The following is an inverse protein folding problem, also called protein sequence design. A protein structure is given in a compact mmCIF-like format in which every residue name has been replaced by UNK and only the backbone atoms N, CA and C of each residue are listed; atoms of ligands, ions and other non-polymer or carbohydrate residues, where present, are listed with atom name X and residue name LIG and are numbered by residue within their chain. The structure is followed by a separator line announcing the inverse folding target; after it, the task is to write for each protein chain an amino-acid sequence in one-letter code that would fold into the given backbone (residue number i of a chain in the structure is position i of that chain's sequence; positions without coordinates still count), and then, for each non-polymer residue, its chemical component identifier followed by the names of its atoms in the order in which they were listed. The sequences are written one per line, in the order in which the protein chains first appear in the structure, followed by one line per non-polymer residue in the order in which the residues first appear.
data_IF_324258500523
#
_entry.id   IF_324258500523
#
_cell.length_a   1.000
_cell.length_b   1.000
_cell.length_c   1.000
_cell.angle_alpha   90.00
_cell.angle_beta   90.00
_cell.angle_gamma   90.00
#
_symmetry.space_group_name_H-M   'P 1'
#
loop_
_entity.id
_entity.type
_entity.pdbx_description
1 polymer ?
#
# COMPACT_ATOMS: atom_id res chain seq x y z
N UNK A 1 -13.42 12.43 -6.06
CA UNK A 1 -12.12 13.12 -5.54
C UNK A 1 -11.58 13.65 -6.85
N UNK A 2 -11.15 14.93 -6.34
CA UNK A 2 -10.30 15.94 -7.69
C UNK A 2 -9.57 15.09 -8.70
N UNK A 3 -9.24 15.54 -9.77
CA UNK A 3 -8.74 14.92 -10.82
C UNK A 3 -7.18 14.52 -10.22
N UNK A 4 -6.33 15.65 -10.01
CA UNK A 4 -5.08 16.38 -9.77
C UNK A 4 -4.67 15.49 -8.47
N UNK A 5 -5.41 15.11 -7.36
CA UNK A 5 -5.45 14.19 -6.46
C UNK A 5 -5.39 13.01 -6.55
N UNK A 6 -6.24 12.61 -7.39
CA UNK A 6 -5.89 11.01 -8.25
C UNK A 6 -4.75 10.34 -8.82
N UNK A 7 -4.15 11.49 -9.59
CA UNK A 7 -3.01 11.68 -10.41
C UNK A 7 -2.04 11.70 -9.36
N UNK A 8 -1.39 12.34 -8.16
CA UNK A 8 -0.71 12.32 -7.00
C UNK A 8 -0.65 11.31 -6.23
N UNK A 9 -1.87 10.35 -6.11
CA UNK A 9 -2.03 9.04 -5.47
C UNK A 9 -1.42 8.45 -6.27
N UNK A 10 -1.49 8.27 -7.28
CA UNK A 10 -0.99 7.42 -8.38
C UNK A 10 0.43 7.45 -8.47
N UNK A 11 1.18 8.69 -8.35
CA UNK A 11 2.59 8.85 -8.77
C UNK A 11 3.09 8.72 -7.29
N UNK A 12 2.35 8.94 -6.36
CA UNK A 12 3.02 8.49 -4.64
C UNK A 12 3.09 7.03 -4.58
N UNK A 13 1.86 6.31 -5.30
CA UNK A 13 2.15 4.91 -5.59
C UNK A 13 3.12 3.78 -5.99
N UNK A 14 3.55 4.43 -7.35
CA UNK A 14 4.55 3.67 -7.98
C UNK A 14 5.81 4.24 -7.61
N UNK A 15 6.12 5.73 -7.46
CA UNK A 15 7.11 6.13 -6.44
C UNK A 15 7.38 5.15 -5.58
N UNK A 16 6.75 5.03 -4.34
CA UNK A 16 6.80 4.55 -2.79
C UNK A 16 7.27 3.49 -3.26
N UNK A 17 7.07 2.39 -4.31
CA UNK A 17 7.17 0.95 -4.59
C UNK A 17 8.62 1.10 -5.46
N UNK A 18 8.74 2.02 -5.79
CA UNK A 18 10.30 2.03 -6.86
C UNK A 18 11.18 2.65 -5.42
N UNK A 19 11.17 2.98 -4.41
CA UNK A 19 11.87 3.69 -3.48
C UNK A 19 11.98 2.15 -2.80
N UNK A 20 11.33 1.78 -2.32
CA UNK A 20 11.11 0.47 -1.35
C UNK A 20 12.08 -0.57 -2.19
N UNK A 21 11.96 -0.61 -3.18
CA UNK A 21 12.78 -1.64 -4.25
C UNK A 21 13.76 -1.34 -4.37
N UNK A 22 14.54 -0.23 -4.94
CA UNK A 22 15.46 0.32 -4.11
C UNK A 22 16.55 0.24 -3.15
N UNK A 23 15.46 0.64 -1.94
CA UNK A 23 16.41 0.42 -0.98
C UNK A 23 16.53 -1.21 -0.76
N UNK A 24 15.62 -2.28 -0.89
CA UNK A 24 16.20 -3.59 -0.58
C UNK A 24 17.07 -4.11 -1.65
N UNK A 25 17.06 -3.52 -2.86
CA UNK A 25 17.62 -3.81 -3.78
C UNK A 25 19.89 -3.42 -3.53
N UNK A 26 19.44 -1.95 -2.52
CA UNK A 26 20.53 -1.44 -2.48
C UNK A 26 21.49 -2.19 -1.27
N UNK A 27 20.53 -2.63 0.02
CA UNK A 27 20.35 -3.50 1.06
C UNK A 27 21.39 -4.83 0.83
N UNK A 28 21.08 -5.53 -0.01
CA UNK A 28 21.71 -6.46 -1.10
C UNK A 28 22.58 -6.83 -1.37
N UNK A 29 22.95 -5.80 -2.48
CA UNK A 29 24.03 -5.55 -3.28
C UNK A 29 24.90 -4.86 -3.34
N UNK A 30 24.98 -3.80 -2.19
CA UNK A 30 25.99 -2.48 -2.03
C UNK A 30 26.28 -2.68 -0.37
N UNK A 31 27.58 -2.41 -0.48
CA UNK A 31 28.00 -2.37 0.94
C UNK A 31 28.17 -1.22 1.54
N UNK A 32 27.60 -0.81 2.28
CA UNK A 32 27.19 0.57 3.24
C UNK A 32 28.47 0.72 4.13
N UNK A 33 29.22 0.27 4.35
CA UNK A 33 29.88 0.42 4.90
C UNK A 33 31.59 0.74 4.09
N UNK A 34 31.24 0.34 3.01
CA UNK A 34 32.40 0.64 1.55
C UNK A 34 32.21 2.46 1.63
N UNK A 35 30.32 2.64 1.00
CA UNK A 35 30.22 4.01 0.93
C UNK A 35 31.27 4.85 2.05
N UNK A 36 31.09 4.77 3.39
CA UNK A 36 31.41 5.80 4.86
C UNK A 36 33.40 5.74 4.51
N UNK A 37 33.88 4.43 4.25
CA UNK A 37 34.81 3.92 4.49
C UNK A 37 36.13 4.52 3.21
N UNK A 38 35.36 4.68 2.38
CA UNK A 38 36.25 5.37 1.14
C UNK A 38 35.93 6.63 -0.05
N UNK A 39 36.67 6.95 -0.51
CA UNK A 39 35.76 8.23 -1.33
C UNK A 39 35.50 7.40 -2.25
N UNK A 40 34.03 7.76 -2.88
CA UNK A 40 33.51 7.83 -3.68
C UNK A 40 32.92 8.88 -5.12
N UNK A 41 32.54 8.75 -6.04
CA UNK A 41 32.03 9.61 -6.57
C UNK A 41 30.63 10.24 -6.20
N UNK A 42 30.18 11.80 -6.17
CA UNK A 42 29.21 11.96 -5.86
C UNK A 42 27.95 11.72 -6.17
N UNK A 43 27.36 10.63 -7.20
CA UNK A 43 26.21 10.09 -7.72
C UNK A 43 26.11 8.85 -6.30
N UNK A 44 27.01 8.25 -5.85
CA UNK A 44 27.51 7.12 -5.09
C UNK A 44 26.39 7.73 -3.85
N UNK A 45 26.78 8.69 -3.14
CA UNK A 45 26.49 9.47 -2.01
C UNK A 45 24.81 9.67 -2.39
N UNK A 46 24.51 10.39 -3.35
CA UNK A 46 23.11 10.74 -3.77
C UNK A 46 22.13 9.19 -3.69
N UNK A 47 22.65 8.51 -4.33
CA UNK A 47 21.80 7.44 -4.35
C UNK A 47 21.91 6.29 -3.13
N UNK A 48 22.84 6.62 -2.57
CA UNK A 48 22.97 6.33 -1.25
C UNK A 48 21.77 6.87 0.21
N UNK A 49 22.01 8.21 0.17
CA UNK A 49 21.05 8.85 0.45
C UNK A 49 19.47 8.85 0.19
N UNK A 50 19.45 8.49 -1.33
CA UNK A 50 17.77 7.73 -1.57
C UNK A 50 17.55 6.63 -1.25
N UNK A 51 18.40 5.76 -1.29
CA UNK A 51 18.07 4.17 -1.55
C UNK A 51 18.04 4.07 -0.22
N UNK A 52 18.10 4.11 1.12
CA UNK A 52 18.14 4.44 2.47
C UNK A 52 16.84 3.79 3.12
N UNK A 53 17.00 2.89 3.80
CA UNK A 53 16.20 2.29 4.78
C UNK A 53 14.77 3.20 5.42
N UNK A 54 15.44 4.49 5.94
CA UNK A 54 14.42 5.62 5.89
C UNK A 54 13.80 6.08 5.23
N UNK A 55 14.10 6.10 4.06
CA UNK A 55 13.08 6.68 2.99
C UNK A 55 12.01 5.59 2.74
N UNK A 56 12.81 4.30 2.15
CA UNK A 56 11.91 3.39 2.22
C UNK A 56 10.49 2.98 3.25
N UNK A 57 11.10 3.16 4.75
CA UNK A 57 10.26 3.18 5.54
C UNK A 57 9.31 4.09 5.43
N UNK A 58 9.26 5.48 5.57
CA UNK A 58 8.36 6.65 5.31
C UNK A 58 7.68 6.54 3.86
N UNK A 59 7.82 5.86 2.71
CA UNK A 59 6.75 5.21 1.81
C UNK A 59 6.40 4.65 1.59
N UNK A 60 6.38 3.60 2.75
CA UNK A 60 5.16 2.94 3.61
C UNK A 60 4.58 3.43 4.60
N UNK A 61 4.77 4.29 5.26
CA UNK A 61 3.79 4.96 6.13
C UNK A 61 3.02 6.00 5.23
N UNK A 62 3.31 6.29 3.70
CA UNK A 62 2.56 7.34 2.90
C UNK A 62 1.58 6.10 2.37
N UNK A 63 1.83 4.91 1.92
CA UNK A 63 0.97 4.16 1.63
C UNK A 63 -0.17 3.60 2.68
N UNK A 64 0.19 3.44 4.24
CA UNK A 64 -0.66 3.29 4.93
C UNK A 64 -1.56 4.37 4.98
N UNK A 65 -1.11 5.90 4.97
CA UNK A 65 -1.36 7.27 5.05
C UNK A 65 -2.99 7.22 3.97
N UNK A 66 -2.00 6.87 2.40
CA UNK A 66 -2.80 6.61 1.05
C UNK A 66 -4.20 5.95 1.31
N UNK A 67 -3.83 4.80 1.81
CA UNK A 67 -4.78 3.61 2.06
C UNK A 67 -5.98 4.25 2.91
N UNK A 68 -5.42 4.73 4.22
CA UNK A 68 -6.63 5.02 5.17
C UNK A 68 -7.49 6.30 4.22
N UNK A 69 -6.38 7.01 3.96
CA UNK A 69 -7.54 8.17 2.88
C UNK A 69 -8.66 7.40 1.75
N UNK A 70 -8.50 6.48 1.29
CA UNK A 70 -9.03 5.98 0.05
C UNK A 70 -10.24 4.83 0.87
N UNK A 71 -9.34 4.29 1.48
CA UNK A 71 -10.15 3.24 2.08
C UNK A 71 -11.19 3.58 3.39
N UNK A 72 -10.58 3.83 4.37
CA UNK A 72 -11.12 4.16 5.52
C UNK A 72 -12.32 5.69 5.23
N UNK A 73 -11.29 6.44 4.41
CA UNK A 73 -12.55 7.33 4.04
C UNK A 73 -13.56 7.18 3.51
N UNK A 74 -13.72 6.06 2.68
CA UNK A 74 -15.10 5.49 1.60
C UNK A 74 -16.07 5.17 3.08
N UNK A 75 -15.19 4.50 3.85
CA UNK A 75 -16.37 3.41 5.25
C UNK A 75 -16.72 5.31 5.86
N UNK A 76 -16.11 5.80 6.13
CA UNK A 76 -16.82 7.27 6.56
C UNK A 76 -17.80 8.12 5.62
N UNK A 77 -17.65 7.96 4.55
CA UNK A 77 -18.34 8.45 3.52
C UNK A 77 -19.83 8.01 3.85
N UNK A 78 -20.28 6.62 3.45
CA UNK A 78 -21.02 5.31 3.62
C UNK A 78 -22.08 5.78 5.09
N UNK A 79 -21.24 5.84 6.01
CA UNK A 79 -21.88 6.29 7.21
C UNK A 79 -22.20 7.61 7.52
N UNK A 80 -21.58 8.72 6.80
CA UNK A 80 -22.20 9.56 6.49
C UNK A 80 -23.72 9.89 6.09
N UNK A 81 -23.95 9.48 5.02
CA UNK A 81 -25.24 9.10 3.89
C UNK A 81 -26.00 7.98 4.44
N UNK A 82 -25.58 6.90 5.95
CA UNK A 82 -26.48 6.24 6.57
C UNK A 82 -26.85 5.47 4.61
N UNK A 83 -25.78 4.66 4.31
CA UNK A 83 -26.23 3.79 3.22
C UNK A 83 -25.50 2.35 3.89
N UNK A 84 -26.14 1.62 3.08
CA UNK A 84 -25.56 -0.09 3.70
C UNK A 84 -24.27 -0.46 2.72
N UNK A 85 -23.27 -0.87 3.21
CA UNK A 85 -21.80 -1.09 2.48
C UNK A 85 -21.31 -1.94 3.01
N UNK A 86 -21.27 -2.87 4.38
CA UNK A 86 -20.40 -4.19 4.25
C UNK A 86 -20.04 -4.90 3.81
N UNK A 87 -21.27 -5.12 2.80
CA UNK A 87 -21.29 -6.88 2.10
C UNK A 87 -19.80 -6.42 1.19
N UNK A 88 -20.30 -4.85 -0.18
CA UNK A 88 -19.67 -4.67 -0.78
C UNK A 88 -18.63 -4.19 -0.76
N UNK A 89 -18.14 -3.42 -0.18
CA UNK A 89 -17.10 -3.39 1.17
C UNK A 89 -15.80 -4.10 1.21
N UNK A 90 -16.40 -5.60 1.72
CA UNK A 90 -15.91 -6.57 1.40
C UNK A 90 -15.13 -6.90 0.78
N UNK A 91 -16.15 -7.12 0.13
CA UNK A 91 -15.74 -8.11 -1.05
C UNK A 91 -14.59 -6.97 -2.06
N UNK A 92 -15.30 -5.64 -2.17
CA UNK A 92 -13.83 -5.07 -3.03
C UNK A 92 -12.57 -5.14 -2.44
N UNK A 93 -12.15 -5.62 -0.91
CA UNK A 93 -10.78 -5.42 -0.13
C UNK A 93 -10.42 -7.14 0.10
N UNK A 94 -11.20 -7.64 0.27
CA UNK A 94 -10.80 -8.75 0.03
C UNK A 94 -10.33 -9.62 -1.01
N UNK A 95 -11.16 -9.19 -2.13
CA UNK A 95 -10.90 -9.59 -3.29
C UNK A 95 -9.46 -9.14 -3.97
N UNK A 96 -9.40 -7.83 -3.58
CA UNK A 96 -7.84 -7.25 -3.91
C UNK A 96 -6.91 -7.75 -3.27
N UNK A 97 -6.99 -7.85 -2.21
CA UNK A 97 -5.60 -8.34 -1.09
C UNK A 97 -5.80 -9.61 -1.71
N UNK A 98 -6.45 -10.88 -1.79
CA UNK A 98 -5.96 -12.37 -1.97
C UNK A 98 -6.00 -12.20 -3.17
N UNK A 99 -5.99 -11.99 -4.40
CA UNK A 99 -5.89 -11.84 -5.57
C UNK A 99 -4.15 -11.53 -5.40
N UNK A 100 -3.47 -10.64 -4.82
CA UNK A 100 -2.43 -10.55 -5.13
C UNK A 100 -1.25 -11.47 -4.17
N UNK A 101 -1.76 -11.21 -2.46
CA UNK A 101 -0.99 -11.70 -1.78
C UNK A 101 -1.00 -13.29 -1.63
N UNK A 102 -2.12 -13.65 -1.82
CA UNK A 102 -2.20 -14.90 -2.43
C UNK A 102 -1.06 -16.14 -3.14
N UNK A 103 -1.20 -15.30 -4.22
CA UNK A 103 -0.03 -15.40 -5.12
C UNK A 103 0.80 -15.65 -4.94
N UNK A 104 1.63 -14.45 -4.41
CA UNK A 104 2.49 -13.47 -3.89
C UNK A 104 3.28 -14.77 -2.66
N UNK A 105 2.69 -15.23 -1.80
CA UNK A 105 3.13 -16.29 -0.60
C UNK A 105 3.29 -17.36 -1.44
N UNK A 106 2.16 -18.04 -2.78
CA UNK A 106 2.64 -19.41 -3.46
C UNK A 106 4.06 -19.48 -4.62
N UNK A 107 4.25 -17.63 -4.99
CA UNK A 107 5.53 -17.46 -5.78
C UNK A 107 6.62 -17.92 -4.62
N UNK A 108 6.60 -17.18 -3.57
CA UNK A 108 7.63 -17.23 -2.43
C UNK A 108 7.82 -19.10 -2.45
N UNK A 109 7.14 -19.61 -2.23
CA UNK A 109 6.95 -20.74 -2.26
C UNK A 109 7.87 -21.50 -3.15
N UNK A 110 7.47 -21.18 -4.59
CA UNK A 110 7.85 -21.69 -5.41
C UNK A 110 9.23 -21.50 -5.37
N UNK A 111 10.09 -19.90 -5.57
CA UNK A 111 11.36 -19.43 -5.79
C UNK A 111 12.35 -19.71 -5.12
N UNK A 112 11.62 -20.13 -3.39
CA UNK A 112 12.58 -20.09 -2.32
C UNK A 112 12.77 -21.40 -2.38
N UNK A 113 11.98 -22.36 -2.41
CA UNK A 113 12.45 -23.70 -3.12
C UNK A 113 13.52 -24.09 -4.03
N UNK A 114 12.89 -23.34 -4.90
CA UNK A 114 14.36 -23.43 -6.51
C UNK A 114 15.38 -23.19 -5.98
N UNK A 115 15.50 -21.44 -5.11
CA UNK A 115 16.83 -21.28 -4.95
C UNK A 115 17.82 -21.91 -3.52
N UNK A 116 16.79 -22.41 -2.94
CA UNK A 116 17.48 -23.45 -1.45
C UNK A 116 17.99 -24.64 -2.23
N UNK A 117 17.49 -25.28 -3.37
CA UNK A 117 17.92 -26.57 -3.71
C UNK A 117 19.11 -26.22 -5.08
N UNK A 118 19.05 -24.88 -6.03
CA UNK A 118 20.08 -24.38 -6.59
C UNK A 118 21.10 -23.53 -6.19
N UNK A 119 20.84 -23.28 -5.49
CA UNK A 119 21.88 -21.95 -4.74
C UNK A 119 22.07 -22.38 -3.02
N UNK A 120 22.00 -23.77 -3.06
CA UNK A 120 22.65 -23.96 -1.18
C UNK A 120 23.81 -23.43 -0.72
N UNK A 121 24.43 -23.50 -1.80
CA UNK A 121 26.25 -22.96 -2.03
C UNK A 121 26.48 -21.47 -1.53
N UNK A 122 25.79 -20.74 -1.42
CA UNK A 122 25.42 -19.60 -1.61
C UNK A 122 25.12 -19.07 0.45
N UNK A 123 24.29 -19.82 0.87
CA UNK A 123 24.23 -19.92 2.20
C UNK A 123 23.34 -18.45 2.65
N UNK A 124 22.89 -18.11 1.43
CA UNK A 124 22.00 -17.23 1.77
C UNK A 124 20.34 -17.08 2.17
N UNK A 125 19.93 -18.50 2.04
CA UNK A 125 18.59 -18.72 2.90
C UNK A 125 19.33 -19.58 4.03
N UNK A 126 20.27 -19.67 4.47
CA UNK A 126 20.46 -20.04 6.23
C UNK A 126 20.93 -18.62 6.84
N UNK A 127 21.08 -16.93 6.41
CA UNK A 127 21.41 -16.29 6.81
C UNK A 127 19.89 -16.01 8.32
N UNK A 128 20.52 -15.15 9.82
CA UNK A 128 19.43 -15.14 10.57
C UNK A 128 18.46 -14.58 10.48
N UNK A 129 17.99 -13.67 8.93
CA UNK A 129 16.55 -13.61 8.69
C UNK A 129 15.50 -14.35 8.10
N UNK A 130 16.32 -15.21 7.42
CA UNK A 130 15.40 -16.03 6.89
C UNK A 130 15.23 -17.65 7.47
N UNK A 131 16.39 -17.84 8.66
CA UNK A 131 16.29 -19.17 9.00
C UNK A 131 15.26 -19.61 9.94
N UNK A 132 14.64 -20.39 9.58
CA UNK A 132 13.22 -21.36 9.91
C UNK A 132 11.99 -20.56 9.77
N UNK A 133 11.89 -19.50 9.07
CA UNK A 133 10.93 -19.00 8.02
C UNK A 133 10.42 -19.96 7.19
N UNK A 134 10.94 -20.96 6.57
CA UNK A 134 10.31 -21.80 5.32
C UNK A 134 9.68 -22.74 5.81
N UNK A 135 8.66 -22.87 7.04
CA UNK A 135 7.67 -23.79 7.49
C UNK A 135 6.23 -23.67 7.00
N UNK A 136 5.22 -24.84 7.03
CA UNK A 136 4.25 -25.10 6.64
C UNK A 136 3.31 -23.78 7.64
N UNK A 137 3.40 -23.99 8.87
CA UNK A 137 3.07 -23.01 9.47
C UNK A 137 3.06 -21.18 9.03
N UNK A 138 3.95 -21.59 8.81
CA UNK A 138 4.62 -19.86 8.44
C UNK A 138 3.86 -19.54 6.93
N UNK A 139 3.58 -20.77 6.28
CA UNK A 139 3.10 -20.35 4.90
C UNK A 139 1.34 -20.07 4.89
N UNK A 140 1.06 -20.92 5.90
CA UNK A 140 -0.74 -20.42 6.61
C UNK A 140 -0.63 -19.14 6.92
N UNK A 141 0.02 -18.89 8.23
CA UNK A 141 -0.04 -17.86 8.56
C UNK A 141 0.12 -16.46 7.53
N UNK A 142 1.30 -16.17 6.66
CA UNK A 142 1.47 -15.64 5.50
C UNK A 142 0.33 -15.48 4.54
N UNK A 143 -0.20 -16.65 4.15
CA UNK A 143 -1.44 -16.90 3.93
C UNK A 143 -2.91 -16.36 4.56
N UNK A 144 -3.21 -16.18 5.79
CA UNK A 144 -4.09 -16.14 6.75
C UNK A 144 -3.68 -14.33 6.89
N UNK A 145 -2.47 -13.50 6.02
CA UNK A 145 -2.29 -12.07 6.54
C UNK A 145 -1.96 -11.79 8.19
N UNK A 146 -0.73 -13.13 8.27
CA UNK A 146 -0.53 -12.45 10.12
C UNK A 146 0.91 -12.33 10.58
N UNK A 147 1.49 -12.64 8.97
CA UNK A 147 2.93 -12.02 9.33
C UNK A 147 3.05 -10.56 9.95
N UNK A 148 4.15 -10.58 10.38
CA UNK A 148 4.31 -9.35 11.87
C UNK A 148 3.35 -8.80 12.78
N UNK A 149 2.17 -9.97 12.77
CA UNK A 149 1.21 -9.40 13.50
C UNK A 149 1.03 -11.12 15.00
N UNK A 150 2.22 -11.37 15.29
CA UNK A 150 2.36 -12.72 16.08
C UNK A 150 2.62 -13.78 15.16
N UNK A 151 3.15 -13.64 13.98
CA UNK A 151 3.81 -14.83 13.76
C UNK A 151 5.25 -14.43 12.64
N UNK A 152 6.17 -14.50 12.17
CA UNK A 152 7.12 -14.21 11.75
C UNK A 152 6.47 -14.52 9.85
N UNK A 153 7.65 -13.71 8.85
CA UNK A 153 6.99 -13.64 7.67
C UNK A 153 7.04 -15.24 6.87
N UNK A 154 6.71 -15.60 5.74
CA UNK A 154 6.91 -17.37 5.37
C UNK A 154 8.28 -16.59 4.49
N UNK A 155 9.18 -17.35 4.61
CA UNK A 155 10.69 -17.86 3.26
C UNK A 155 11.33 -16.43 3.63
N UNK A 156 11.25 -16.12 2.13
CA UNK A 156 12.65 -14.48 2.11
C UNK A 156 11.36 -13.31 2.01
N UNK A 157 10.24 -13.46 1.93
CA UNK A 157 8.99 -12.09 1.61
C UNK A 157 8.37 -11.36 3.42
N UNK A 158 9.66 -10.94 3.70
CA UNK A 158 9.31 -9.99 4.70
C UNK A 158 8.64 -8.78 4.49
N UNK A 159 8.91 -8.16 3.52
CA UNK A 159 8.21 -7.03 3.18
C UNK A 159 6.32 -7.13 3.00
N UNK A 160 6.16 -8.14 3.40
CA UNK A 160 4.54 -8.70 3.41
C UNK A 160 3.50 -8.51 4.66
N UNK A 161 4.61 -7.94 5.48
CA UNK A 161 3.91 -7.66 6.96
C UNK A 161 3.08 -6.55 6.84
N UNK A 162 3.79 -5.59 6.19
CA UNK A 162 2.81 -4.42 5.95
C UNK A 162 1.53 -4.51 5.39
N UNK A 163 1.05 -5.56 4.14
CA UNK A 163 0.33 -5.31 3.53
C UNK A 163 -1.02 -6.64 4.90
N UNK A 164 -0.32 -7.36 5.25
CA UNK A 164 -1.09 -8.01 6.44
C UNK A 164 -1.37 -6.99 7.59
N UNK A 165 -0.97 -6.15 8.03
CA UNK A 165 -1.60 -5.05 8.96
C UNK A 165 -2.66 -4.15 8.04
N UNK A 166 -2.51 -3.91 6.68
CA UNK A 166 -3.36 -3.11 6.06
C UNK A 166 -4.73 -4.30 5.99
N UNK A 167 -4.46 -5.50 5.60
CA UNK A 167 -5.80 -6.58 5.79
C UNK A 167 -6.61 -6.53 7.27
N UNK A 168 -5.84 -6.44 7.93
CA UNK A 168 -6.49 -6.23 9.20
C UNK A 168 -7.10 -4.77 9.63
N UNK A 169 -6.71 -3.43 9.02
CA UNK A 169 -7.36 -2.17 9.47
C UNK A 169 -8.66 -2.17 8.12
N UNK A 170 -8.66 -3.12 6.61
CA UNK A 170 -9.77 -2.76 6.39
C UNK A 170 -11.00 -3.58 7.25
N UNK A 171 -10.43 -4.88 8.27
CA UNK A 171 -11.90 -5.75 8.88
C UNK A 171 -11.95 -5.02 9.69
N UNK A 172 -11.10 -4.92 10.50
CA UNK A 172 -11.33 -4.10 11.79
C UNK A 172 -12.18 -2.87 11.78
N UNK A 173 -11.79 -1.66 11.28
CA UNK A 173 -12.17 -0.19 11.24
C UNK A 173 -13.76 -0.49 10.97
N UNK A 174 -14.11 -1.20 9.85
CA UNK A 174 -15.25 -0.65 9.71
C UNK A 174 -16.49 -1.42 10.71
N UNK A 175 -16.00 -2.69 11.09
CA UNK A 175 -16.19 -3.00 12.29
C UNK A 175 -16.50 -2.22 13.64
N UNK A 176 -15.56 -1.43 13.92
CA UNK A 176 -15.52 -0.62 15.27
C UNK A 176 -16.34 0.51 14.83
N UNK A 177 -16.41 1.02 13.84
CA UNK A 177 -17.86 2.29 13.19
C UNK A 177 -18.89 1.47 13.07
N UNK A 178 -19.24 0.45 13.19
CA UNK A 178 -21.01 -0.57 12.82
C UNK A 178 -22.23 0.14 14.12
N UNK A 179 -21.36 0.85 15.15
CA UNK A 179 -22.38 1.63 16.09
C UNK A 179 -22.63 2.93 15.39
N UNK A 180 -21.97 3.13 14.49
CA UNK A 180 -22.80 4.83 14.10
C UNK A 180 -23.34 4.22 12.58
N UNK A 181 -23.30 3.38 12.20
CA UNK A 181 -24.14 2.83 11.01
C UNK A 181 -25.66 2.69 10.93
N UNK A 182 -26.51 3.38 11.20
CA UNK A 182 -27.97 3.34 11.71
C UNK A 182 -28.77 2.50 10.94
N UNK A 183 -28.45 2.38 9.54
CA UNK A 183 -29.29 1.88 8.37
C UNK A 183 -29.20 0.19 8.82
N UNK A 184 -28.52 -0.26 9.87
CA UNK A 184 -28.36 -1.82 10.18
C UNK A 184 -28.74 -1.95 11.64
N UNK A 185 -29.30 -3.06 11.67
CA UNK A 185 -29.90 -3.87 13.32
C UNK A 185 -29.18 -3.16 13.84
N UNK A 186 -29.81 -3.31 14.90
CA UNK A 186 -28.86 -2.75 16.86
C UNK A 186 -28.01 -4.14 16.95
N UNK A 187 -28.94 -5.43 16.71
CA UNK A 187 -27.65 -6.50 16.97
C UNK A 187 -26.66 -6.54 15.86
N UNK A 188 -26.75 -6.51 14.78
CA UNK A 188 -25.28 -6.55 13.90
C UNK A 188 -24.22 -5.67 14.54
N UNK A 189 -24.81 -4.47 14.73
CA UNK A 189 -24.43 -3.29 14.87
C UNK A 189 -23.31 -3.45 16.20
N UNK A 190 -23.86 -4.49 16.79
CA UNK A 190 -23.54 -4.71 18.56
C UNK A 190 -22.40 -5.67 18.55
N UNK A 191 -22.62 -6.52 17.80
CA UNK A 191 -21.86 -7.96 17.68
C UNK A 191 -20.86 -7.86 16.63
N UNK A 192 -20.96 -6.85 15.39
CA UNK A 192 -20.20 -6.36 14.71
C UNK A 192 -18.79 -5.59 15.25
N UNK A 193 -19.08 -4.50 16.22
CA UNK A 193 -18.56 -3.69 17.29
C UNK A 193 -17.44 -4.53 17.98
N UNK A 194 -18.25 -5.31 18.17
CA UNK A 194 -17.86 -6.89 19.88
C UNK A 194 -16.57 -7.45 19.00
N UNK A 195 -16.97 -8.00 17.76
CA UNK A 195 -16.33 -8.67 16.60
C UNK A 195 -15.11 -7.83 16.66
N UNK A 196 -15.14 -6.70 16.16
CA UNK A 196 -13.96 -5.84 15.31
C UNK A 196 -13.37 -5.51 16.59
N UNK A 197 -13.75 -5.24 17.67
CA UNK A 197 -12.95 -5.13 19.07
C UNK A 197 -12.15 -5.96 19.32
N UNK A 198 -12.89 -6.71 19.66
CA UNK A 198 -12.14 -8.59 19.96
C UNK A 198 -10.96 -9.01 18.95
N UNK A 199 -11.46 -8.89 17.36
CA UNK A 199 -10.16 -8.77 16.56
C UNK A 199 -9.05 -7.88 16.91
N UNK A 200 -9.45 -7.06 17.09
CA UNK A 200 -8.11 -5.55 17.22
C UNK A 200 -7.16 -5.66 18.16
N UNK A 201 -7.96 -6.05 19.44
CA UNK A 201 -7.11 -6.92 20.60
C UNK A 201 -6.70 -7.77 20.39
N UNK A 202 -6.92 -8.70 20.04
CA UNK A 202 -6.14 -10.01 19.60
C UNK A 202 -5.08 -9.97 19.02
N UNK A 203 -5.11 -9.15 17.58
CA UNK A 203 -4.01 -8.96 17.00
C UNK A 203 -2.94 -7.40 17.31
N UNK A 204 -3.31 -6.78 18.76
CA UNK A 204 -2.78 -5.54 18.92
C UNK A 204 -2.30 -6.09 20.60
N UNK A 205 -2.33 -7.39 20.76
CA UNK A 205 -1.77 -8.09 21.60
C UNK A 205 -0.22 -8.75 21.73
N UNK A 206 0.43 -9.12 20.37
CA UNK A 206 1.74 -9.24 20.63
C UNK A 206 2.28 -7.84 20.28
N UNK A 207 3.61 -7.78 20.36
CA UNK A 207 4.07 -6.62 20.45
C UNK A 207 4.81 -6.72 18.90
N UNK A 208 4.01 -5.70 18.45
CA UNK A 208 4.02 -5.35 17.17
C UNK A 208 3.65 -3.74 16.17
N UNK A 209 3.83 -3.57 15.68
CA UNK A 209 4.05 -2.42 14.57
C UNK A 209 2.41 -2.26 14.27
N UNK A 210 1.66 -2.96 14.78
CA UNK A 210 -0.13 -2.56 14.28
C UNK A 210 -0.61 -1.24 14.50
N UNK A 211 -0.48 -1.44 15.81
CA UNK A 211 -1.03 -0.32 16.79
C UNK A 211 -0.86 1.11 16.23
N UNK A 212 0.47 1.09 16.07
CA UNK A 212 0.51 2.40 15.45
C UNK A 212 0.73 2.79 14.13
N UNK A 213 0.79 1.60 13.19
CA UNK A 213 0.32 1.75 11.89
C UNK A 213 -0.74 2.05 11.74
N UNK A 214 -1.85 1.49 12.35
CA UNK A 214 -3.20 1.60 12.49
C UNK A 214 -3.99 3.23 12.80
N UNK A 215 -2.59 3.99 13.48
CA UNK A 215 -3.30 5.09 14.11
C UNK A 215 -3.02 6.26 12.77
N UNK A 216 -1.64 5.83 12.20
CA UNK A 216 -1.24 6.90 10.68
C UNK A 216 -2.11 6.22 10.30
N UNK A 217 -2.86 5.20 9.67
CA UNK A 217 -3.66 4.70 8.25
C UNK A 217 -4.89 5.28 8.93
N UNK A 218 -5.59 5.15 10.14
CA UNK A 218 -6.87 5.88 10.74
C UNK A 218 -6.57 7.47 10.48
N UNK A 219 -6.05 8.30 10.78
CA UNK A 219 -5.51 9.42 10.65
C UNK A 219 -5.48 9.94 9.30
N UNK A 220 -5.05 9.08 8.13
CA UNK A 220 -5.65 9.07 6.50
C UNK A 220 -7.13 8.92 6.44
N UNK A 221 -7.62 8.07 7.07
CA UNK A 221 -9.21 8.00 6.92
C UNK A 221 -9.89 9.53 7.30
N UNK A 222 -9.74 9.54 8.84
CA UNK A 222 -10.11 11.15 8.72
C UNK A 222 -9.78 12.34 8.20
N UNK A 223 -8.93 12.23 8.20
CA UNK A 223 -7.66 13.74 6.77
C UNK A 223 -9.50 13.50 5.97
N UNK A 224 -9.98 12.94 5.58
CA UNK A 224 -11.46 13.41 4.91
C UNK A 224 -12.55 14.03 5.04
N UNK A 225 -12.31 13.89 6.58
CA UNK A 225 -13.55 14.70 7.28
C UNK A 225 -13.18 16.19 7.26
N UNK A 226 -11.84 16.54 7.20
CA UNK A 226 -11.08 18.09 7.18
C UNK A 226 -11.76 18.66 5.92
N UNK A 227 -12.39 19.81 6.20
CA UNK A 227 -13.42 20.69 5.05
C UNK A 227 -12.27 21.36 4.11
N UNK A 228 -11.50 21.78 4.58
CA UNK A 228 -10.46 22.79 4.53
C UNK A 228 -8.68 22.37 4.29
N UNK A 229 -8.02 22.88 3.26
CA UNK A 229 -6.60 23.02 3.57
C UNK A 229 -5.89 23.74 4.90
N UNK A 230 -4.97 22.53 5.29
CA UNK A 230 -4.14 23.51 6.21
C UNK A 230 -3.28 24.43 5.36
N UNK A 231 -2.38 24.14 4.25
CA UNK A 231 -0.99 25.00 3.67
C UNK A 231 -1.93 24.75 2.21
N UNK A 232 -2.28 26.02 1.57
CA UNK A 232 -2.88 26.17 0.75
C UNK A 232 -2.31 26.00 -0.39
N UNK A 233 -1.18 25.92 -0.06
CA UNK A 233 0.46 25.73 -1.51
C UNK A 233 0.58 24.88 -1.64
N UNK A 234 0.47 23.51 -2.39
CA UNK A 234 0.86 22.55 -2.90
C UNK A 234 2.35 22.45 -2.51
N UNK A 235 2.95 23.30 -3.73
CA UNK A 235 4.73 23.30 -3.41
C UNK A 235 4.84 23.41 -2.31
N UNK A 236 4.32 24.64 -1.38
CA UNK A 236 4.62 24.63 0.21
C UNK A 236 4.75 23.51 1.28
N UNK A 237 3.14 22.80 0.76
CA UNK A 237 3.22 21.79 1.66
C UNK A 237 4.48 20.31 1.17
N UNK A 238 4.42 20.30 -0.21
CA UNK A 238 5.56 19.16 -0.78
C UNK A 238 6.78 19.73 0.10
N UNK A 239 7.37 20.93 -0.35
CA UNK A 239 8.74 21.23 -0.06
C UNK A 239 9.16 20.69 1.49
N UNK A 240 7.85 21.45 2.28
CA UNK A 240 7.40 21.41 3.72
C UNK A 240 7.67 19.67 3.90
N UNK A 241 7.09 19.11 3.15
CA UNK A 241 7.06 17.66 3.76
C UNK A 241 9.00 17.14 3.07
N UNK A 242 8.96 17.14 1.81
CA UNK A 242 10.82 16.46 1.65
C UNK A 242 11.82 17.24 2.30
N UNK A 243 11.38 18.28 3.04
CA UNK A 243 12.66 19.02 4.08
C UNK A 243 12.66 18.24 5.44
N UNK A 244 11.28 18.00 5.85
CA UNK A 244 11.35 17.33 7.35
C UNK A 244 11.41 15.42 7.11
N UNK A 245 11.21 15.08 5.76
CA UNK A 245 11.91 13.78 5.35
C UNK A 245 13.26 13.46 5.55
N UNK A 246 13.65 14.70 4.97
CA UNK A 246 15.63 15.26 5.02
C UNK A 246 16.01 14.77 6.20
N UNK A 247 15.31 16.01 6.91
CA UNK A 247 15.55 15.78 8.37
C UNK A 247 15.36 14.61 9.40
N UNK A 248 14.26 13.82 9.07
CA UNK A 248 14.11 12.55 9.66
C UNK A 248 14.67 11.31 9.48
N UNK A 249 15.50 11.61 7.79
CA UNK A 249 16.43 10.93 7.31
C UNK A 249 17.83 10.84 8.10
N UNK A 250 18.30 12.33 8.31
CA UNK A 250 19.80 12.41 8.85
C UNK A 250 19.49 12.69 10.77
N UNK A 251 18.08 12.76 11.26
CA UNK A 251 17.92 12.27 12.41
C UNK A 251 18.14 11.21 13.09
N UNK A 252 17.39 10.06 12.50
CA UNK A 252 17.25 8.55 12.54
C UNK A 252 17.93 8.18 12.65
N UNK A 253 19.24 8.52 11.96
CA UNK A 253 20.84 7.55 11.33
C UNK A 253 21.55 7.92 12.97
N UNK A 254 20.72 9.07 13.62
CA UNK A 254 21.85 9.78 14.30
C UNK A 254 21.53 8.84 15.95
N UNK A 255 22.93 8.99 16.85
CA UNK A 255 22.48 8.66 18.40
C UNK A 255 21.51 8.62 19.21
N UNK A 256 20.90 9.92 18.58
CA UNK A 256 19.69 10.25 19.19
C UNK A 256 18.00 8.74 19.37
N UNK A 257 18.29 8.25 18.59
CA UNK A 257 17.23 6.75 18.34
C UNK A 257 17.45 6.35 19.21
N UNK A 258 18.89 5.77 19.12
CA UNK A 258 19.60 4.68 20.01
C UNK A 258 19.26 4.99 21.74
N UNK A 259 19.53 6.33 22.38
CA UNK A 259 19.43 6.83 22.93
C UNK A 259 17.51 6.93 23.38
N UNK A 260 16.92 7.27 22.55
CA UNK A 260 15.78 7.80 22.67
C UNK A 260 14.49 7.45 22.19
N UNK A 261 13.97 5.71 21.91
CA UNK A 261 13.72 4.81 20.98
C UNK A 261 12.41 5.60 20.53
N UNK A 262 11.65 6.59 21.25
CA UNK A 262 10.25 7.38 21.33
C UNK A 262 10.44 8.64 19.63
N UNK A 263 11.40 8.98 19.40
CA UNK A 263 12.10 9.65 18.49
C UNK A 263 11.97 9.10 17.14
N UNK A 264 11.86 7.88 17.13
CA UNK A 264 11.67 7.17 15.72
C UNK A 264 9.99 7.49 15.45
N UNK A 265 9.00 7.41 16.61
CA UNK A 265 7.88 7.19 16.40
C UNK A 265 7.36 8.71 16.32
N UNK A 266 7.85 9.42 17.39
CA UNK A 266 7.56 10.90 16.94
C UNK A 266 8.09 11.36 15.41
N UNK A 267 9.03 10.79 14.52
CA UNK A 267 9.63 11.30 12.99
C UNK A 267 8.54 10.67 12.41
N UNK A 268 8.20 9.70 12.65
CA UNK A 268 6.94 8.48 11.68
C UNK A 268 5.53 9.56 11.95
N UNK A 269 5.15 9.84 12.65
CA UNK A 269 4.04 10.36 13.54
C UNK A 269 3.94 11.93 12.67
N UNK A 270 5.37 12.67 12.39
CA UNK A 270 5.42 13.51 11.89
C UNK A 270 5.46 13.55 10.65
N UNK A 271 6.24 12.94 9.75
CA UNK A 271 5.80 12.52 8.52
C UNK A 271 4.49 12.23 8.26
N UNK A 272 3.76 11.07 8.88
CA UNK A 272 2.44 10.76 8.28
C UNK A 272 1.45 11.77 8.40
N UNK A 273 1.81 13.04 9.39
CA UNK A 273 1.03 14.28 9.28
C UNK A 273 1.26 15.06 8.32
N UNK A 274 2.73 15.43 7.74
CA UNK A 274 2.91 16.39 6.58
C UNK A 274 2.46 15.64 5.29
N UNK A 275 2.23 14.34 5.38
CA UNK A 275 2.10 13.32 3.81
C UNK A 275 0.49 13.81 4.04
N UNK A 276 -0.44 13.71 5.34
CA UNK A 276 -1.95 14.15 5.26
C UNK A 276 -1.97 15.37 4.84
N UNK A 277 -1.11 16.75 5.32
CA UNK A 277 -1.68 17.91 4.77
C UNK A 277 -0.82 18.49 3.22
N UNK A 278 -0.09 17.50 2.82
CA UNK A 278 0.31 17.42 1.01
C UNK A 278 -0.96 16.80 0.56
N UNK A 279 -1.88 15.91 1.03
CA UNK A 279 -3.05 14.90 0.91
C UNK A 279 -3.95 16.08 0.20
N UNK A 280 -4.23 16.70 1.74
CA UNK A 280 -5.72 17.50 1.86
C UNK A 280 -4.85 18.97 0.80
N UNK A 281 -3.73 19.39 0.57
CA UNK A 281 -3.67 20.27 -0.25
C UNK A 281 -3.83 20.21 -2.06
N UNK A 282 -3.35 19.20 -2.41
CA UNK A 282 -4.04 18.41 -3.13
C UNK A 282 -5.79 18.07 -3.52
N UNK A 283 -6.40 17.96 -2.83
CA UNK A 283 -7.60 17.87 -2.87
C UNK A 283 -8.28 19.07 -2.94
N UNK A 284 -7.61 19.80 -2.25
CA UNK A 284 -8.43 21.55 -2.44
C UNK A 284 -7.62 22.58 -3.03
N UNK A 285 -6.58 22.23 -3.36
CA UNK A 285 -5.72 23.44 -4.25
C UNK A 285 -6.89 23.72 -5.52
N UNK A 286 -6.07 24.48 -6.77
CA UNK A 286 -6.71 24.89 -7.90
C UNK A 286 -6.22 23.40 -8.85
N UNK A 287 -7.38 23.05 -10.05
CA UNK A 287 -6.74 22.32 -11.03
C UNK A 287 -6.10 22.05 -11.80
N UNK A 288 -5.28 23.75 -11.84
CA UNK A 288 -4.18 24.19 -12.48
C UNK A 288 -3.04 23.72 -11.94
N UNK A 289 -2.12 23.59 -12.27
CA UNK A 289 -0.22 23.43 -11.95
C UNK A 289 -0.12 21.41 -12.34
N UNK A 290 1.38 21.62 -11.67
CA UNK A 290 1.75 20.03 -11.65
C UNK A 290 1.43 19.34 -13.42
N UNK A 291 1.92 20.21 -14.08
CA UNK A 291 1.90 19.62 -15.85
C UNK A 291 2.40 17.56 -15.83
N UNK A 292 3.32 17.41 -15.00
CA UNK A 292 4.15 16.09 -14.97
C UNK A 292 3.58 15.13 -14.43
N UNK A 293 2.21 15.87 -13.44
CA UNK A 293 1.18 14.36 -13.09
C UNK A 293 0.15 14.08 -14.05
N UNK A 294 -0.21 14.78 -14.73
CA UNK A 294 -0.92 14.86 -16.07
C UNK A 294 -0.71 13.57 -16.80
N UNK A 295 0.53 12.81 -17.15
CA UNK A 295 1.00 11.98 -17.77
C UNK A 295 0.30 10.69 -17.63
N UNK A 296 -0.09 10.32 -18.03
CA UNK A 296 -0.98 8.83 -18.35
C UNK A 296 0.32 7.59 -17.96
N UNK A 297 1.21 7.57 -17.85
CA UNK A 297 1.99 6.56 -17.23
C UNK A 297 2.16 6.53 -15.56
N UNK A 298 1.68 7.45 -15.02
CA UNK A 298 1.53 7.15 -13.85
C UNK A 298 0.76 5.96 -13.25
N UNK A 299 -0.80 6.33 -14.13
CA UNK A 299 -1.44 5.23 -13.71
C UNK A 299 -0.76 4.12 -14.26
N UNK A 300 -0.24 3.73 -15.35
CA UNK A 300 0.14 2.55 -15.83
C UNK A 300 0.99 1.85 -15.30
N UNK A 301 1.49 2.86 -14.23
CA UNK A 301 3.08 2.56 -13.55
C UNK A 301 2.17 2.17 -11.56
N UNK A 302 1.38 3.04 -11.56
CA UNK A 302 0.22 2.51 -10.58
C UNK A 302 -0.30 1.19 -10.71
N UNK A 303 -0.54 1.06 -11.43
CA UNK A 303 -1.63 -0.17 -11.90
C UNK A 303 -0.85 -1.63 -11.57
N UNK A 304 0.29 -1.51 -11.73
CA UNK A 304 1.13 -3.02 -11.08
C UNK A 304 2.22 -3.06 -9.93
N UNK A 305 2.17 -1.57 -9.38
CA UNK A 305 2.66 -1.28 -8.00
C UNK A 305 2.76 -2.25 -6.94
N UNK A 306 1.15 -2.61 -6.52
CA UNK A 306 1.08 -3.63 -5.63
C UNK A 306 1.57 -4.94 -5.81
N UNK A 307 1.50 -5.57 -7.32
CA UNK A 307 2.19 -6.56 -7.65
C UNK A 307 3.39 -6.62 -7.32
N UNK A 308 4.14 -5.82 -7.72
CA UNK A 308 5.80 -5.44 -7.51
C UNK A 308 6.15 -5.38 -6.20
N UNK A 309 5.33 -4.84 -5.66
CA UNK A 309 5.88 -4.50 -4.39
C UNK A 309 5.61 -5.91 -3.35
N UNK A 310 4.77 -6.88 -3.64
CA UNK A 310 4.22 -7.92 -3.05
C UNK A 310 5.85 -9.54 -3.56
N UNK A 311 6.04 -9.05 -4.65
CA UNK A 311 7.15 -9.97 -4.93
C UNK A 311 8.43 -9.40 -5.08
N UNK A 312 8.87 -8.47 -4.65
CA UNK A 312 10.10 -7.97 -5.15
C UNK A 312 11.38 -8.79 -4.28
N UNK A 313 10.64 -9.53 -3.26
CA UNK A 313 12.13 -9.35 -2.21
C UNK A 313 12.40 -10.76 -2.32
N UNK A 314 11.58 -12.10 -2.95
CA UNK A 314 12.16 -12.98 -3.07
C UNK A 314 12.59 -13.18 -4.34
N UNK A 315 12.32 -12.09 -5.32
CA UNK A 315 13.16 -11.91 -6.79
C UNK A 315 14.83 -11.59 -6.13
N UNK A 316 14.91 -10.60 -5.31
CA UNK A 316 16.26 -10.45 -5.08
C UNK A 316 17.08 -11.38 -4.06
N UNK A 317 16.43 -12.05 -3.47
CA UNK A 317 17.08 -13.18 -2.87
C UNK A 317 17.22 -14.20 -3.13
N UNK A 318 16.65 -14.67 -4.35
CA UNK A 318 17.07 -15.69 -5.29
C UNK A 318 17.98 -15.04 -6.20
N UNK A 319 17.93 -13.80 -6.74
CA UNK A 319 19.07 -13.58 -7.56
C UNK A 319 20.54 -13.34 -6.58
N UNK A 320 20.58 -12.90 -5.54
CA UNK A 320 21.27 -12.33 -4.79
C UNK A 320 22.34 -14.33 -4.17
N UNK A 321 21.06 -15.38 -4.21
CA UNK A 321 21.60 -16.37 -4.37
C UNK A 321 22.40 -16.90 -5.01
N UNK A 322 21.91 -16.95 -6.40
CA UNK A 322 22.53 -17.32 -7.66
C UNK A 322 23.92 -16.48 -7.53
N UNK A 323 23.91 -14.96 -7.28
CA UNK A 323 24.99 -14.45 -7.59
C UNK A 323 25.88 -14.72 -6.86
N UNK A 324 25.52 -15.27 -5.20
CA UNK A 324 26.68 -15.67 -4.58
C UNK A 324 26.92 -17.56 -5.16
N UNK A 325 26.46 -17.86 -5.12
CA UNK A 325 26.27 -19.22 -5.73
C UNK A 325 27.47 -19.51 -6.96
N UNK A 326 27.34 -18.49 -8.14
CA UNK A 326 27.75 -18.49 -9.09
C UNK A 326 29.81 -17.65 -9.24
N UNK A 327 29.66 -16.54 -8.42
CA UNK A 327 30.31 -15.75 -8.39
C UNK A 327 31.37 -15.62 -7.02
N UNK A 328 30.73 -16.40 -6.07
CA UNK A 328 31.53 -16.12 -4.46
C UNK A 328 29.91 -15.61 -3.28
N UNK A 329 30.00 -15.74 -2.49
CA UNK A 329 29.66 -14.97 -1.18
C UNK A 329 30.52 -13.51 -0.72
N UNK A 330 31.59 -13.27 -1.46
CA UNK A 330 32.21 -12.08 -1.39
C UNK A 330 31.40 -10.97 -1.74
N UNK A 331 30.74 -11.10 -2.79
CA UNK A 331 29.37 -10.41 -3.31
C UNK A 331 28.26 -10.26 -2.36
N UNK A 332 28.37 -10.62 -1.01
CA UNK A 332 27.90 -10.06 0.06
C UNK A 332 28.35 -8.58 0.20
N UNK A 333 29.35 -8.20 0.12
CA UNK A 333 30.29 -7.45 0.74
C UNK A 333 30.55 -6.10 -0.36
N UNK A 334 29.57 -6.44 -1.65
CA UNK A 334 29.88 -5.42 -2.73
C UNK A 334 30.71 -3.75 -2.26
N UNK A 335 31.48 -3.76 -2.90
CA UNK A 335 32.01 -2.48 -2.92
C UNK A 335 30.83 -1.56 -4.31
N UNK A 336 31.16 -0.42 -3.58
CA UNK A 336 30.34 0.48 -4.50
C UNK A 336 30.91 0.98 -5.76
N UNK A 337 30.94 -0.12 -6.42
CA UNK A 337 31.96 0.26 -7.93
C UNK A 337 30.83 0.33 -9.05
N UNK A 338 30.90 0.47 -10.32
CA UNK A 338 30.38 0.97 -11.13
C UNK A 338 29.50 -0.36 -11.49
N UNK A 339 30.47 -1.39 -11.56
CA UNK A 339 30.13 -2.64 -12.44
C UNK A 339 28.74 -3.17 -11.12
N UNK A 340 29.23 -3.06 -10.19
CA UNK A 340 28.35 -3.28 -8.57
C UNK A 340 26.65 -2.79 -8.93
N UNK A 341 26.90 -1.37 -8.97
CA UNK A 341 25.05 -0.80 -9.47
C UNK A 341 25.17 -0.85 -11.04
N UNK A 342 25.54 -1.55 -11.73
CA UNK A 342 24.50 -1.48 -12.73
C UNK A 342 24.38 -3.00 -12.95
N UNK A 343 24.97 -3.91 -11.58
CA UNK A 343 23.99 -5.39 -11.75
C UNK A 343 22.85 -4.80 -10.97
N UNK A 344 22.82 -3.68 -9.81
CA UNK A 344 22.08 -3.76 -8.72
C UNK A 344 20.75 -3.07 -9.86
N UNK A 345 20.95 -2.24 -10.66
CA UNK A 345 20.36 -1.22 -11.40
C UNK A 345 19.73 -2.33 -12.35
N UNK A 346 20.13 -3.25 -13.14
CA UNK A 346 19.77 -4.73 -13.62
C UNK A 346 18.81 -5.27 -13.41
N UNK A 347 19.08 -6.02 -11.85
CA UNK A 347 18.33 -6.26 -11.13
C UNK A 347 16.92 -5.97 -10.69
N UNK A 348 16.90 -4.58 -10.56
CA UNK A 348 15.73 -3.71 -10.55
C UNK A 348 14.94 -3.78 -11.70
N UNK A 349 15.56 -3.99 -12.80
CA UNK A 349 14.81 -3.86 -14.15
C UNK A 349 14.16 -4.58 -14.26
N UNK A 350 14.73 -6.53 -14.08
CA UNK A 350 13.92 -7.12 -13.62
C UNK A 350 13.23 -7.54 -13.00
N UNK A 351 13.05 -7.17 -11.79
CA UNK A 351 12.09 -7.00 -10.49
C UNK A 351 11.16 -6.16 -11.15
N UNK A 352 11.08 -5.03 -11.72
CA UNK A 352 10.12 -4.38 -12.11
C UNK A 352 9.16 -5.61 -13.12
N UNK A 353 9.98 -5.47 -14.36
CA UNK A 353 9.64 -6.62 -15.34
C UNK A 353 8.57 -8.06 -14.98
N UNK A 354 8.61 -8.18 -13.94
CA UNK A 354 8.09 -9.82 -13.24
C UNK A 354 7.38 -9.03 -12.32
N UNK A 355 7.49 -8.39 -11.54
CA UNK A 355 6.11 -7.41 -11.53
C UNK A 355 4.88 -7.32 -11.81
N UNK A 356 5.48 -6.04 -13.38
CA UNK A 356 4.52 -6.36 -14.67
C UNK A 356 3.76 -7.42 -14.92
N UNK A 357 4.73 -8.65 -14.89
CA UNK A 357 3.67 -9.93 -15.90
C UNK A 357 2.76 -10.54 -14.75
N UNK A 358 3.62 -10.50 -13.38
CA UNK A 358 2.72 -10.97 -11.81
C UNK A 358 1.37 -10.09 -11.70
N UNK A 359 1.14 -8.50 -12.10
CA UNK A 359 -0.28 -7.78 -11.99
C UNK A 359 -0.85 -8.24 -13.29
N UNK A 360 -0.56 -9.05 -14.43
CA UNK A 360 -1.41 -9.16 -15.80
C UNK A 360 -2.03 -10.24 -15.11
N UNK A 361 -1.67 -11.09 -14.51
CA UNK A 361 -2.34 -12.54 -13.77
C UNK A 361 -2.91 -12.28 -12.62
N UNK A 362 -2.75 -11.62 -11.54
CA UNK A 362 -3.33 -11.11 -10.37
C UNK A 362 -4.14 -9.99 -10.45
N UNK A 363 -3.42 -8.72 -10.28
CA UNK A 363 -4.17 -7.63 -9.94
C UNK A 363 -5.05 -7.24 -10.94
N UNK A 364 -4.59 -7.15 -11.98
CA UNK A 364 -5.24 -6.93 -13.48
C UNK A 364 -7.01 -7.93 -13.15
N UNK A 365 -6.87 -9.43 -12.77
CA UNK A 365 -8.05 -9.88 -12.98
C UNK A 365 -8.79 -9.64 -11.68
N UNK A 366 -8.52 -8.62 -10.61
CA UNK A 366 -9.50 -8.03 -9.58
C UNK A 366 -11.10 -7.70 -10.28
N UNK A 367 -11.04 -7.35 -11.56
CA UNK A 367 -12.55 -7.00 -11.51
C UNK A 367 -13.23 -8.48 -11.78
N UNK A 368 -12.68 -9.36 -12.52
CA UNK A 368 -13.27 -10.58 -13.05
C UNK A 368 -13.67 -11.38 -11.36
N UNK A 369 -12.50 -11.70 -10.60
CA UNK A 369 -12.44 -12.50 -9.09
C UNK A 369 -13.64 -11.53 -8.50
N UNK A 370 -13.80 -10.47 -8.03
CA UNK A 370 -15.56 -9.64 -7.29
C UNK A 370 -16.64 -10.20 -8.21
N UNK A 371 -16.68 -10.04 -9.50
CA UNK A 371 -17.77 -10.68 -10.13
C UNK A 371 -18.24 -12.20 -9.69
N UNK A 372 -17.63 -13.01 -9.50
CA UNK A 372 -17.16 -13.99 -9.43
C UNK A 372 -18.01 -14.33 -7.29
N UNK A 373 -17.18 -13.61 -6.66
CA UNK A 373 -17.31 -13.85 -5.66
C UNK A 373 -18.79 -13.30 -5.24
N UNK A 374 -19.19 -11.84 -5.78
CA UNK A 374 -20.72 -11.25 -5.78
C UNK A 374 -21.30 -12.50 -6.06
N UNK A 375 -21.46 -13.33 -7.46
CA UNK A 375 -22.43 -14.50 -7.57
C UNK A 375 -22.52 -15.31 -7.07
N UNK A 376 -21.41 -15.89 -6.15
CA UNK A 376 -21.34 -17.09 -5.42
C UNK A 376 -22.00 -16.49 -3.66
N UNK A 377 -21.81 -15.12 -3.65
CA UNK A 377 -22.32 -14.72 -2.24
C UNK A 377 -23.78 -14.44 -2.26
N UNK A 378 -24.49 -13.45 -3.68
CA UNK A 378 -25.87 -13.45 -4.12
C UNK A 378 -26.85 -14.88 -4.13
N UNK A 379 -26.09 -16.46 -4.47
CA UNK A 379 -26.67 -17.43 -4.01
C UNK A 379 -27.17 -17.77 -2.59
N UNK A 380 -26.22 -17.22 -1.59
CA UNK A 380 -26.57 -17.52 -0.40
C UNK A 380 -27.38 -16.77 0.51
N UNK A 381 -27.53 -15.29 -0.21
CA UNK A 381 -27.64 -14.52 0.44
C UNK A 381 -28.01 -13.30 -0.77
N UNK A 382 -29.08 -13.16 -1.01
CA UNK A 382 -29.79 -11.87 -2.36
C UNK A 382 -29.38 -10.71 -1.25
N UNK A 383 -28.48 -9.87 -2.50
CA UNK A 383 -28.29 -8.72 -2.03
C UNK A 383 -29.98 -7.74 -1.98
N UNK A 384 -30.40 -6.93 -1.03
CA UNK A 384 -31.49 -6.45 -0.77
C UNK A 384 -31.35 -5.08 -2.29
N UNK A 385 -32.44 -5.45 -2.86
CA UNK A 385 -32.93 -4.98 -4.17
C UNK A 385 -32.94 -3.20 -3.89
N UNK A 386 -32.04 -2.94 -5.40
CA UNK A 386 -31.60 -1.57 -4.88
C UNK A 386 -33.30 -1.08 -5.49
N UNK A 387 -33.26 0.40 -4.83
CA UNK A 387 -34.57 1.08 -5.00
C UNK A 387 -34.08 1.50 -6.18
N UNK A 388 -35.41 1.33 -7.35
CA UNK A 388 -35.63 1.68 -8.58
C UNK A 388 -35.59 3.07 -8.76
N UNK A 389 -34.88 3.87 -8.83
CA UNK A 389 -34.41 5.27 -9.48
C UNK A 389 -36.39 5.05 -9.76
N UNK A 390 -36.69 6.20 -9.20
CA UNK A 390 -38.24 6.22 -9.20
C UNK A 390 -38.33 7.24 -10.76
N UNK A 391 -38.54 6.41 -11.46
CA UNK A 391 -38.92 6.40 -13.06
C UNK A 391 -39.18 8.02 -13.10
N UNK A 392 -38.46 8.93 -13.63
CA UNK A 392 -38.40 10.50 -13.75
C UNK A 392 -40.04 10.57 -14.58
N UNK A 393 -41.09 11.04 -13.78
CA UNK A 393 -42.49 11.22 -14.26
C UNK A 393 -42.13 12.08 -15.56
N UNK A 394 -42.16 11.33 -16.72
CA UNK A 394 -42.23 12.28 -17.76
C UNK A 394 -43.79 13.44 -17.83
N UNK A 395 -43.41 14.12 -17.94
CA UNK A 395 -44.29 15.91 -17.99
C UNK A 395 -45.23 15.26 -18.83
N UNK A 396 -46.18 15.63 -18.32
CA UNK A 396 -47.47 15.31 -19.27
C UNK A 396 -47.50 16.72 -20.35
N UNK A 397 -47.32 16.18 -21.68
CA UNK A 397 -47.29 17.21 -22.93
C UNK A 397 -48.46 18.03 -22.21
N UNK A 398 -48.40 19.21 -22.90
CA UNK A 398 -49.15 20.22 -22.87
C UNK A 398 -50.33 19.94 -24.06
N UNK A 399 -51.45 20.07 -23.57
CA UNK A 399 -52.08 19.95 -25.27
C UNK A 399 -51.97 21.76 -25.70
N UNK A 400 -51.33 21.14 -27.10
CA UNK A 400 -51.64 21.88 -28.41
C UNK A 400 -52.63 23.18 -28.13
N UNK A 401 -51.92 24.37 -28.34
CA UNK A 401 -52.87 25.34 -28.48
C UNK A 401 -54.12 25.80 -29.69
N UNK A 402 -54.68 25.65 -29.55
CA UNK A 402 -55.90 25.51 -30.35
C UNK A 402 -55.93 26.55 -31.61
N UNK A 403 -55.18 26.24 -32.47
CA UNK A 403 -55.97 27.33 -33.61
C UNK A 403 -57.11 28.09 -33.89
N UNK A 404 -57.49 29.46 -34.25
CA UNK A 404 -58.53 30.03 -33.79
C UNK A 404 -58.36 30.43 -35.31
N UNK A 405 -59.07 29.58 -36.01
CA UNK A 405 -59.93 29.88 -37.50
C UNK A 405 -60.39 31.14 -37.99
N UNK A 406 -59.80 32.52 -38.78
CA UNK A 406 -60.35 33.74 -38.59
C UNK A 406 -61.18 33.50 -40.07
N UNK A 407 -62.03 33.71 -39.27
CA UNK A 407 -63.40 34.07 -40.71
C UNK A 407 -63.52 35.21 -41.20
N UNK A 408 -63.02 35.61 -42.24
CA UNK A 408 -63.44 36.94 -42.95
C UNK A 408 -64.19 36.72 -43.45
N UNK A 409 -65.26 38.24 -43.11
CA UNK A 409 -65.93 38.67 -43.91
C UNK A 409 -65.95 39.99 -44.14
#
# INVERSE_FOLDING_TARGET
MPFILSQFIEASRWLGALVVLAVHTSNLFINIADIMSAPHAPLVYVWWFYAAFELGHQAVLAFFVMSGYLVGGAVLAHLRKNQGFLREYLIHRVSRIYLVVGPAVVFTLVLDSIGRWLFASSGVYEWPLFKGHFSALLFLASFLNLQGIGFDYFGTNGPLWSLACEFWYYVTFPLLLLPFARNYPLALRLLGFALGAGLFLAISTPPSWFKFGYILWAGGAFATLIPRPIIRSRWAALLLYAAVVVIIRLVVRGHLVETHPWVADAADLLGSSLFIIVLLAFRYGPSEGFSLLRFKFHKTLADFSFSLYSIHMPILIFARAAVGSTLGNEWATQLATPQNYALAFSLMGVTIVCGYFFSRVTEAKTGAARRKLRAILDRWSPAPARPVPATQAVPAQQPAPAQRQRIEA
#
